data_IF_139427063048
#
_entry.id   IF_139427063048
#
_cell.length_a   1.000
_cell.length_b   1.000
_cell.length_c   1.000
_cell.angle_alpha   90.00
_cell.angle_beta   90.00
_cell.angle_gamma   90.00
#
_symmetry.space_group_name_H-M   'P 1'
#
loop_
_entity.id
_entity.type
_entity.pdbx_description
1 polymer ?
#
# COMPACT_ATOMS: atom_id res chain seq x y z
N UNK A 1 12.28 3.02 26.95
CA UNK A 1 11.84 3.86 26.22
C UNK A 1 12.37 4.72 25.21
N UNK A 2 13.24 5.37 26.06
CA UNK A 2 13.68 6.20 25.14
C UNK A 2 14.35 6.42 23.92
N UNK A 3 14.98 4.80 23.65
CA UNK A 3 15.45 4.41 22.71
C UNK A 3 14.43 4.58 21.52
N UNK A 4 13.17 4.24 21.57
CA UNK A 4 12.20 4.55 20.69
C UNK A 4 11.07 5.55 20.31
N UNK A 5 11.97 6.92 20.40
CA UNK A 5 11.27 8.10 20.48
C UNK A 5 11.60 8.68 18.83
N UNK A 6 10.33 9.03 18.68
CA UNK A 6 10.22 9.21 16.66
C UNK A 6 10.71 10.89 16.64
N UNK A 7 10.60 10.85 15.61
CA UNK A 7 11.03 12.54 15.14
C UNK A 7 9.64 13.29 14.78
N UNK A 8 8.45 12.86 14.68
CA UNK A 8 6.79 13.69 14.28
C UNK A 8 6.64 13.29 15.83
N UNK A 9 5.76 11.63 15.97
CA UNK A 9 4.61 11.76 16.78
C UNK A 9 5.45 11.50 17.91
N UNK A 10 6.56 10.87 18.36
CA UNK A 10 7.13 10.63 19.55
C UNK A 10 7.30 9.09 19.90
N UNK A 11 6.70 8.32 18.39
CA UNK A 11 7.07 6.41 18.70
C UNK A 11 7.81 6.26 17.31
N UNK A 12 8.80 5.77 17.55
CA UNK A 12 9.74 5.81 16.23
C UNK A 12 9.08 4.51 15.21
N UNK A 13 8.44 3.43 15.80
CA UNK A 13 7.96 2.77 14.69
C UNK A 13 6.81 3.16 13.57
N UNK A 14 5.89 4.08 14.59
CA UNK A 14 4.69 4.54 13.84
C UNK A 14 5.31 5.78 13.25
N UNK A 15 6.44 6.41 13.07
CA UNK A 15 7.30 7.28 12.41
C UNK A 15 7.48 6.79 11.40
N UNK A 16 8.21 5.64 11.52
CA UNK A 16 8.86 4.95 10.05
C UNK A 16 7.48 4.34 9.71
N UNK A 17 6.45 3.62 9.69
CA UNK A 17 5.40 3.55 9.03
C UNK A 17 4.90 4.30 8.15
N UNK A 18 4.81 5.69 9.20
CA UNK A 18 4.41 7.11 8.11
C UNK A 18 5.26 7.45 6.67
N UNK A 19 6.79 7.31 7.38
CA UNK A 19 7.79 7.76 6.33
C UNK A 19 7.60 6.21 4.96
N UNK A 20 7.35 5.44 5.54
CA UNK A 20 6.91 4.41 4.69
C UNK A 20 6.03 4.41 3.62
N UNK A 21 5.06 4.71 4.41
CA UNK A 21 3.58 5.25 3.56
C UNK A 21 3.51 6.68 2.61
N UNK A 22 4.33 7.42 3.62
CA UNK A 22 4.70 8.86 2.15
C UNK A 22 5.49 8.41 1.59
N UNK A 23 7.10 7.58 1.48
CA UNK A 23 7.79 7.06 0.41
C UNK A 23 6.55 6.72 -0.66
N UNK A 24 5.95 5.83 -0.79
CA UNK A 24 5.05 5.00 -1.53
C UNK A 24 4.32 5.47 -2.26
N UNK A 25 3.70 6.73 -1.50
CA UNK A 25 2.71 7.60 -2.50
C UNK A 25 3.77 8.36 -3.19
N UNK A 26 4.71 9.28 -2.88
CA UNK A 26 6.05 9.68 -3.74
C UNK A 26 6.02 9.12 -4.75
N UNK A 27 6.70 7.81 -4.80
CA UNK A 27 6.97 6.67 -5.57
C UNK A 27 5.51 6.47 -6.77
N UNK A 28 4.50 6.92 -5.98
CA UNK A 28 3.58 6.49 -6.97
C UNK A 28 3.06 7.56 -7.96
N UNK A 29 3.28 8.22 -7.43
CA UNK A 29 3.15 10.15 -8.10
C UNK A 29 4.33 10.39 -9.29
N UNK A 30 5.23 10.23 -8.79
CA UNK A 30 6.49 9.99 -9.65
C UNK A 30 6.54 8.84 -10.93
N UNK A 31 5.86 7.68 -10.62
CA UNK A 31 5.98 6.58 -11.27
C UNK A 31 4.49 6.89 -12.46
N UNK A 32 3.41 7.76 -11.75
CA UNK A 32 2.34 8.00 -12.79
C UNK A 32 2.69 9.23 -13.40
N UNK A 33 3.57 10.34 -13.36
CA UNK A 33 3.88 11.24 -14.27
C UNK A 33 4.73 10.71 -14.90
N UNK A 34 5.75 10.12 -14.99
CA UNK A 34 6.91 9.48 -15.67
C UNK A 34 6.10 8.61 -17.20
N UNK A 35 4.91 7.51 -16.27
CA UNK A 35 5.06 6.99 -16.86
C UNK A 35 3.52 6.90 -18.18
N UNK A 36 2.73 7.48 -17.30
CA UNK A 36 1.16 7.80 -17.80
C UNK A 36 1.28 9.43 -18.32
N UNK A 37 1.54 10.14 -17.93
CA UNK A 37 1.66 11.67 -17.38
C UNK A 37 -0.21 11.68 -17.20
N UNK A 38 -0.52 11.19 -16.20
CA UNK A 38 -1.98 11.59 -15.14
C UNK A 38 -1.31 12.44 -14.23
N UNK A 39 -2.50 13.14 -14.18
CA UNK A 39 -2.48 13.83 -12.78
C UNK A 39 -2.10 13.52 -11.65
N UNK A 40 -1.22 14.03 -11.09
CA UNK A 40 -0.30 13.52 -10.01
C UNK A 40 -1.42 13.56 -8.54
N UNK A 41 -3.07 14.56 -8.55
CA UNK A 41 -3.37 14.48 -7.69
C UNK A 41 -4.45 13.41 -7.48
N UNK A 42 -4.86 12.57 -8.71
CA UNK A 42 -5.75 11.67 -8.92
C UNK A 42 -4.64 10.53 -9.00
N UNK A 43 -3.14 10.36 -8.87
CA UNK A 43 -2.66 9.34 -8.08
C UNK A 43 -2.38 9.68 -6.82
N UNK A 44 -2.34 10.47 -6.10
CA UNK A 44 -2.50 10.74 -4.57
C UNK A 44 -3.97 9.91 -3.96
N UNK A 45 -4.52 10.53 -4.64
CA UNK A 45 -6.17 9.72 -4.30
C UNK A 45 -6.19 8.18 -3.99
N UNK A 46 -6.13 7.63 -5.18
CA UNK A 46 -5.88 6.35 -6.01
C UNK A 46 -5.21 5.55 -4.61
N UNK A 47 -5.55 4.47 -4.12
CA UNK A 47 -5.24 3.26 -3.19
C UNK A 47 -4.78 2.55 -3.90
N UNK A 48 -5.30 2.03 -5.42
CA UNK A 48 -5.16 1.14 -6.08
C UNK A 48 -3.66 1.16 -7.04
N UNK A 49 -3.49 1.66 -6.53
CA UNK A 49 -1.55 2.06 -7.59
C UNK A 49 -0.45 1.49 -6.73
N UNK A 50 0.63 0.99 -7.53
CA UNK A 50 1.60 0.79 -7.18
C UNK A 50 2.96 1.07 -6.78
N UNK A 51 3.54 1.31 -5.85
CA UNK A 51 3.40 0.61 -4.81
C UNK A 51 2.37 0.87 -3.77
N UNK A 52 1.84 -0.14 -3.00
CA UNK A 52 0.55 0.23 -1.77
C UNK A 52 0.97 0.41 -0.72
N UNK A 53 0.83 2.12 -0.99
CA UNK A 53 1.25 2.71 0.31
C UNK A 53 0.76 1.99 1.60
N UNK A 54 -0.29 1.72 1.67
CA UNK A 54 -0.87 0.45 3.10
C UNK A 54 0.26 -0.47 3.38
N UNK A 55 0.35 -0.79 2.14
CA UNK A 55 1.56 -2.49 2.88
C UNK A 55 2.44 -1.92 3.10
N UNK A 56 3.22 -0.58 2.35
CA UNK A 56 4.34 -0.04 2.63
C UNK A 56 4.23 0.31 4.59
N UNK A 57 2.95 0.86 4.77
CA UNK A 57 3.08 1.61 6.14
C UNK A 57 2.95 -0.03 7.22
N UNK A 58 2.08 -0.99 7.07
CA UNK A 58 2.16 -1.80 7.65
C UNK A 58 3.56 -3.12 7.65
N UNK A 59 3.97 -3.02 7.00
CA UNK A 59 5.10 -3.65 6.32
C UNK A 59 6.30 -3.13 7.66
N UNK A 60 6.70 -1.89 7.66
CA UNK A 60 7.06 -1.06 7.92
C UNK A 60 7.53 -0.94 9.80
N UNK A 61 5.87 -1.22 10.20
CA UNK A 61 5.50 -1.30 11.10
C UNK A 61 6.16 -2.73 11.81
N UNK A 62 5.68 -4.12 11.25
CA UNK A 62 6.03 -5.09 11.30
C UNK A 62 7.27 -5.17 11.92
N UNK A 63 8.21 -4.88 10.70
CA UNK A 63 9.24 -4.99 10.30
C UNK A 63 10.45 -4.29 12.09
N UNK A 64 9.79 -2.61 11.84
CA UNK A 64 10.06 -2.15 12.89
C UNK A 64 10.31 -2.75 14.74
N UNK A 65 9.01 -3.63 14.31
CA UNK A 65 8.52 -4.32 15.80
C UNK A 65 8.99 -5.73 15.97
N UNK A 66 9.73 -5.93 14.86
CA UNK A 66 10.52 -7.06 14.98
C UNK A 66 12.32 -7.42 15.58
N UNK A 67 12.54 -5.81 14.68
CA UNK A 67 14.37 -5.91 14.94
C UNK A 67 13.80 -5.45 16.53
N UNK A 68 12.77 -4.34 17.01
CA UNK A 68 13.27 -3.48 18.36
C UNK A 68 12.77 -4.54 19.57
N UNK A 69 11.51 -5.59 19.20
CA UNK A 69 11.05 -6.83 20.44
C UNK A 69 11.60 -7.47 20.03
N UNK A 70 11.91 -8.43 19.01
CA UNK A 70 12.57 -9.53 18.43
C UNK A 70 11.22 -10.46 17.43
N UNK A 71 11.47 -11.23 17.28
CA UNK A 71 10.90 -11.81 15.87
C UNK A 71 9.61 -12.75 16.76
N UNK A 72 9.61 -12.76 18.21
CA UNK A 72 9.42 -14.02 18.97
C UNK A 72 8.47 -13.08 19.56
N UNK A 73 8.47 -12.13 20.03
CA UNK A 73 7.44 -11.16 20.68
C UNK A 73 5.77 -11.07 20.03
N UNK A 74 4.76 -11.08 20.88
CA UNK A 74 3.74 -10.73 20.41
C UNK A 74 3.93 -9.38 19.90
N UNK A 75 4.04 -8.92 20.13
CA UNK A 75 3.90 -7.09 19.31
C UNK A 75 4.39 -7.64 17.77
N UNK A 76 5.42 -8.18 17.39
CA UNK A 76 5.24 -8.28 15.66
C UNK A 76 4.97 -9.63 15.89
N UNK A 77 3.69 -10.42 16.08
CA UNK A 77 2.91 -11.60 15.48
C UNK A 77 1.95 -10.72 15.24
N UNK A 78 0.91 -9.80 16.31
CA UNK A 78 0.12 -8.73 15.74
C UNK A 78 0.90 -8.18 14.89
N UNK A 79 1.64 -7.12 14.55
CA UNK A 79 2.25 -6.59 13.23
C UNK A 79 1.99 -7.04 12.01
N UNK A 80 2.96 -8.33 12.15
CA UNK A 80 2.78 -9.41 10.96
C UNK A 80 1.63 -10.11 10.82
N UNK A 81 0.66 -10.06 11.30
CA UNK A 81 -0.64 -10.19 10.96
C UNK A 81 -1.54 -9.42 10.16
N UNK A 82 -1.47 -8.44 11.30
CA UNK A 82 -1.84 -7.07 10.55
C UNK A 82 -1.32 -6.76 8.72
N UNK A 83 -0.24 -6.93 8.77
CA UNK A 83 0.39 -6.33 7.44
C UNK A 83 0.09 -7.78 6.50
N UNK A 84 -0.32 -9.17 7.19
CA UNK A 84 -0.28 -10.12 6.29
C UNK A 84 -2.06 -9.60 6.09
N UNK A 85 -2.84 -9.35 6.21
CA UNK A 85 -4.13 -9.20 6.24
C UNK A 85 -4.32 -7.75 5.08
N UNK A 86 -3.73 -6.91 5.59
CA UNK A 86 -3.28 -5.89 4.50
C UNK A 86 -3.19 -5.96 3.16
N UNK A 87 -2.14 -6.27 3.23
CA UNK A 87 -1.58 -7.05 1.37
C UNK A 87 -2.08 -7.96 1.58
N UNK A 88 -2.66 -8.71 1.68
CA UNK A 88 -3.84 -9.91 1.24
C UNK A 88 -4.81 -9.32 0.05
N UNK A 89 -5.63 -8.22 1.15
CA UNK A 89 -6.40 -7.45 1.13
C UNK A 89 -6.52 -6.73 -0.25
N UNK A 90 -4.90 -6.14 -0.47
CA UNK A 90 -4.58 -5.24 -1.30
C UNK A 90 -4.56 -5.76 -2.49
N UNK A 91 -3.83 -7.02 -2.75
CA UNK A 91 -3.74 -7.87 -3.72
C UNK A 91 -4.87 -8.28 -4.47
N UNK A 92 -5.59 -9.10 -3.41
CA UNK A 92 -7.00 -9.24 -3.76
C UNK A 92 -7.82 -8.36 -4.77
N UNK A 93 -7.86 -6.98 -4.05
CA UNK A 93 -9.09 -5.40 -4.76
C UNK A 93 -7.79 -5.43 -5.73
N UNK A 94 -6.83 -5.53 -6.35
CA UNK A 94 -5.91 -4.94 -7.62
C UNK A 94 -6.56 -6.13 -8.66
N UNK A 95 -6.65 -7.67 -8.11
CA UNK A 95 -6.72 -8.69 -8.74
C UNK A 95 -8.12 -8.37 -8.93
N UNK A 96 -9.43 -8.28 -8.44
CA UNK A 96 -10.92 -8.34 -8.95
C UNK A 96 -10.97 -7.16 -9.89
N UNK A 97 -10.45 -5.64 -9.55
CA UNK A 97 -10.45 -4.76 -10.10
C UNK A 97 -9.76 -5.48 -11.86
N UNK A 98 -9.04 -5.91 -12.27
CA UNK A 98 -8.08 -6.39 -13.04
C UNK A 98 -9.74 -7.05 -13.88
N UNK A 99 -9.97 -8.19 -13.21
CA UNK A 99 -11.22 -9.45 -13.65
C UNK A 99 -12.21 -8.39 -14.20
N UNK A 100 -12.54 -7.04 -13.54
CA UNK A 100 -13.91 -6.58 -13.36
C UNK A 100 -13.45 -5.72 -15.09
N UNK A 101 -12.33 -5.19 -15.27
CA UNK A 101 -11.79 -4.45 -16.11
C UNK A 101 -11.79 -5.31 -17.20
N UNK A 102 -11.87 -6.67 -17.50
CA UNK A 102 -11.79 -7.45 -18.38
C UNK A 102 -13.31 -7.61 -18.77
N UNK A 103 -14.32 -8.22 -17.94
CA UNK A 103 -15.43 -8.20 -17.90
C UNK A 103 -15.85 -7.09 -19.02
N UNK A 104 -15.46 -6.47 -18.29
CA UNK A 104 -16.22 -4.38 -18.67
C UNK A 104 -16.16 -4.49 -20.42
N UNK A 105 -14.78 -4.95 -20.45
CA UNK A 105 -13.73 -4.30 -22.11
C UNK A 105 -14.79 -6.07 -22.86
N UNK A 106 -14.77 -7.15 -22.53
CA UNK A 106 -15.83 -7.73 -23.23
C UNK A 106 -17.03 -7.10 -23.45
N UNK A 107 -17.80 -6.88 -22.58
CA UNK A 107 -18.81 -6.08 -22.55
C UNK A 107 -19.13 -5.10 -23.89
N UNK A 108 -18.54 -4.39 -23.91
CA UNK A 108 -17.93 -3.17 -24.64
C UNK A 108 -17.67 -3.54 -26.20
N UNK A 109 -16.84 -4.43 -26.26
CA UNK A 109 -16.67 -5.21 -27.55
C UNK A 109 -18.12 -5.91 -28.05
N UNK A 110 -18.51 -6.29 -27.19
CA UNK A 110 -20.09 -7.19 -27.80
C UNK A 110 -20.97 -6.18 -28.14
N UNK A 111 -21.04 -5.06 -27.69
CA UNK A 111 -22.04 -4.08 -28.23
C UNK A 111 -21.18 -3.44 -29.15
N UNK A 112 -20.64 -3.09 -29.36
CA UNK A 112 -19.34 -2.70 -30.49
C UNK A 112 -20.00 -3.51 -31.63
N UNK A 113 -20.39 -4.96 -31.48
CA UNK A 113 -20.57 -5.62 -32.90
C UNK A 113 -21.90 -5.82 -32.81
N UNK A 114 -22.91 -5.04 -32.61
CA UNK A 114 -24.08 -5.15 -32.76
C UNK A 114 -24.48 -4.38 -33.59
N UNK A 115 -25.15 -4.77 -34.89
CA UNK A 115 -25.79 -3.95 -36.01
C UNK A 115 -26.49 -2.72 -35.60
#
# INVERSE_FOLDING_TARGET
>A
MEHYQGFLTGNLMLDLAITAWFAAQMIKVLTDLAIRRKSSLSALISSGGMPSSHSAFVCALAVSMGIAYGWHSPLFALAAGLAAVVMYDAFNVRWSTGEQAKALNQLLGSLEDLP
#
